data_IF_180680736250
#
_entry.id   IF_180680736250
#
_cell.length_a   1.000
_cell.length_b   1.000
_cell.length_c   1.000
_cell.angle_alpha   90.00
_cell.angle_beta   90.00
_cell.angle_gamma   90.00
#
_symmetry.space_group_name_H-M   'P 1'
#
loop_
_entity.id
_entity.type
_entity.pdbx_description
1 polymer ?
#
# COMPACT_ATOMS: atom_id res chain seq x y z
N UNK A 1 -1.29 37.37 48.44
CA UNK A 1 -1.30 35.65 47.86
C UNK A 1 -2.03 35.37 46.61
N UNK A 2 -1.43 35.53 45.44
CA UNK A 2 -2.55 34.79 44.43
C UNK A 2 -1.63 33.82 43.95
N UNK A 3 -2.32 32.35 43.38
CA UNK A 3 -1.07 31.08 43.37
C UNK A 3 -2.19 31.07 41.67
N UNK A 4 -1.31 31.46 41.25
CA UNK A 4 -1.48 31.06 39.69
C UNK A 4 -0.88 29.60 39.80
N UNK A 5 -1.48 28.54 39.26
CA UNK A 5 -2.04 27.36 38.56
C UNK A 5 -2.20 27.24 37.29
N UNK A 6 -0.81 27.15 36.69
CA UNK A 6 -0.67 27.09 34.95
C UNK A 6 -1.35 25.31 34.67
N UNK A 7 -2.18 25.02 34.29
CA UNK A 7 -2.51 23.88 33.97
C UNK A 7 -2.43 24.04 32.23
N UNK A 8 -1.17 23.17 32.17
CA UNK A 8 -1.07 22.22 30.75
C UNK A 8 -1.76 21.66 30.37
N UNK A 9 -2.36 21.76 29.48
CA UNK A 9 -3.25 21.25 27.92
C UNK A 9 -2.44 20.93 27.44
N UNK A 10 -2.21 19.37 27.82
CA UNK A 10 -1.56 18.29 26.45
C UNK A 10 -2.49 17.57 25.75
N UNK A 11 -2.83 18.39 24.60
CA UNK A 11 -3.54 18.19 23.50
C UNK A 11 -2.65 17.01 22.66
N UNK A 12 -3.55 15.68 23.53
CA UNK A 12 -2.96 14.56 22.01
C UNK A 12 -3.67 14.70 21.14
N UNK A 13 -2.33 15.33 20.01
CA UNK A 13 -2.82 15.03 18.61
C UNK A 13 -2.52 13.68 18.13
N UNK A 14 -4.02 13.33 18.68
CA UNK A 14 -3.82 11.56 17.62
C UNK A 14 -3.73 11.62 16.77
N UNK A 15 -2.27 11.39 15.92
CA UNK A 15 -1.65 11.53 14.35
C UNK A 15 -2.61 9.86 13.88
N UNK A 16 -3.50 9.90 12.99
CA UNK A 16 -3.93 9.34 12.17
C UNK A 16 -2.77 8.27 11.58
N UNK A 17 -2.29 7.76 12.19
CA UNK A 17 -0.83 6.76 11.37
C UNK A 17 -2.08 5.51 10.47
N UNK A 18 -2.25 5.77 9.57
CA UNK A 18 -2.72 4.70 8.30
C UNK A 18 -2.93 3.57 9.78
N UNK A 19 -4.14 3.26 9.98
CA UNK A 19 -4.08 1.92 11.12
C UNK A 19 -4.77 1.20 9.98
N UNK A 20 -4.55 -0.47 10.56
CA UNK A 20 -5.23 -1.40 10.28
C UNK A 20 -6.97 -0.87 10.16
N UNK A 21 -7.97 -1.68 9.37
CA UNK A 21 -9.18 -1.03 9.24
C UNK A 21 -9.73 -1.38 10.80
N UNK A 22 -9.53 -1.94 11.41
CA UNK A 22 -9.28 -1.83 12.95
C UNK A 22 -8.70 -1.27 13.96
N UNK A 23 -9.26 -0.75 15.27
CA UNK A 23 -8.27 -0.46 16.18
C UNK A 23 -7.31 -1.34 16.81
N UNK A 24 -5.84 -1.03 16.61
CA UNK A 24 -4.47 -2.24 16.41
C UNK A 24 -4.40 -2.58 18.28
N UNK A 25 -5.45 -1.01 19.18
CA UNK A 25 -4.97 -1.90 20.64
C UNK A 25 -5.80 -2.41 21.03
N UNK A 26 -6.97 -2.66 20.23
CA UNK A 26 -7.77 -3.77 20.55
C UNK A 26 -7.62 -5.21 19.77
N UNK A 27 -6.55 -5.55 19.19
CA UNK A 27 -6.25 -6.46 18.41
C UNK A 27 -6.11 -7.68 19.97
N UNK A 28 -6.84 -8.77 19.58
CA UNK A 28 -7.26 -9.94 20.52
C UNK A 28 -6.61 -11.29 19.89
N UNK A 29 -6.60 -11.25 18.46
CA UNK A 29 -6.07 -12.52 17.43
C UNK A 29 -5.03 -12.43 17.55
N UNK A 30 -4.03 -13.55 16.87
CA UNK A 30 -2.82 -13.71 16.54
C UNK A 30 -2.91 -12.94 14.95
N UNK A 31 -3.90 -13.15 14.36
CA UNK A 31 -3.79 -12.62 13.08
C UNK A 31 -4.05 -10.97 12.97
N UNK A 32 -4.73 -10.18 14.04
CA UNK A 32 -4.88 -9.57 14.26
C UNK A 32 -3.47 -8.57 14.55
N UNK A 33 -3.15 -9.56 15.47
CA UNK A 33 -1.56 -8.81 16.11
C UNK A 33 -0.72 -8.79 14.63
N UNK A 34 -1.10 -10.23 13.89
CA UNK A 34 0.15 -9.76 12.27
C UNK A 34 -0.25 -8.60 11.89
N UNK A 35 -1.30 -8.35 11.24
CA UNK A 35 -1.95 -7.21 11.14
C UNK A 35 -1.19 -5.65 11.54
N UNK A 36 -1.32 -5.68 12.65
CA UNK A 36 -1.20 -4.59 13.52
C UNK A 36 0.08 -4.22 13.47
N UNK A 37 1.18 -5.63 13.65
CA UNK A 37 3.15 -5.11 13.51
C UNK A 37 3.17 -5.08 12.26
N UNK A 38 2.83 -5.88 10.69
CA UNK A 38 3.43 -5.71 9.80
C UNK A 38 2.60 -4.61 8.39
N UNK A 39 3.83 -3.75 8.23
CA UNK A 39 3.56 -2.46 7.91
C UNK A 39 2.81 -2.67 5.95
N UNK A 40 3.14 -4.07 5.84
CA UNK A 40 2.15 -4.42 4.45
C UNK A 40 0.58 -5.41 4.68
N UNK A 41 0.60 -6.18 5.64
CA UNK A 41 -0.72 -6.44 6.32
C UNK A 41 -1.38 -5.64 6.75
N UNK A 42 -0.90 -4.42 7.61
CA UNK A 42 -1.93 -3.15 7.95
C UNK A 42 -2.42 -2.29 6.52
N UNK A 43 -1.43 -1.64 5.61
CA UNK A 43 -1.91 -1.48 4.23
C UNK A 43 -2.79 -2.50 3.91
N UNK A 44 -2.60 -3.64 3.29
CA UNK A 44 -3.75 -4.90 2.83
C UNK A 44 -4.67 -4.46 3.53
N UNK A 45 -5.12 -4.55 4.72
CA UNK A 45 -6.12 -4.54 5.47
C UNK A 45 -6.81 -3.15 4.97
N UNK A 46 -6.39 -2.32 5.17
CA UNK A 46 -7.11 -0.74 4.88
C UNK A 46 -7.53 -0.79 3.58
N UNK A 47 -6.49 -1.25 2.49
CA UNK A 47 -7.06 -1.21 1.13
C UNK A 47 -7.94 -1.88 1.17
N UNK A 48 -8.11 -2.88 1.51
CA UNK A 48 -9.42 -4.13 1.41
C UNK A 48 -10.47 -3.95 2.05
N UNK A 49 -10.54 -3.18 3.29
CA UNK A 49 -11.98 -2.53 3.83
C UNK A 49 -12.19 -1.10 3.09
N UNK A 50 -11.49 -0.46 2.62
CA UNK A 50 -11.73 0.92 1.85
C UNK A 50 -12.44 0.25 0.39
N UNK A 51 -12.15 -0.99 -0.42
CA UNK A 51 -12.57 -1.09 -1.15
C UNK A 51 -13.94 -1.78 -1.30
N UNK A 52 -14.01 -2.39 0.00
CA UNK A 52 -15.40 -3.54 0.64
C UNK A 52 -16.11 -2.38 0.49
N UNK A 53 -15.98 -1.23 1.42
CA UNK A 53 -16.99 -0.35 2.01
C UNK A 53 -17.49 0.38 0.82
N UNK A 54 -17.00 0.62 -0.18
CA UNK A 54 -17.52 1.26 -1.41
C UNK A 54 -18.45 0.21 -2.93
N UNK A 55 -17.98 -0.78 -2.20
CA UNK A 55 -18.72 -2.02 -3.00
C UNK A 55 -19.95 -3.03 -2.07
N UNK A 56 -20.01 -2.94 -1.27
CA UNK A 56 -20.95 -3.44 -0.44
C UNK A 56 -22.36 -3.66 -0.37
N UNK A 57 -22.96 -4.51 -0.86
CA UNK A 57 -23.95 -5.13 -0.93
C UNK A 57 -24.55 -6.59 0.29
N UNK A 58 -25.37 -7.32 0.05
CA UNK A 58 -25.69 -8.17 0.54
C UNK A 58 -25.08 -9.65 0.57
N UNK A 59 -24.81 -9.71 -0.85
CA UNK A 59 -23.83 -10.95 -1.18
C UNK A 59 -22.57 -11.05 -0.52
N UNK A 60 -22.17 -9.60 -1.26
CA UNK A 60 -20.84 -9.56 -0.94
C UNK A 60 -20.79 -9.49 0.49
N UNK A 61 -21.26 -8.50 1.36
CA UNK A 61 -21.42 -8.80 2.92
C UNK A 61 -21.15 -10.38 3.25
N UNK A 62 -21.73 -11.42 3.01
CA UNK A 62 -21.93 -12.58 3.22
C UNK A 62 -20.69 -13.27 2.66
N UNK A 63 -20.04 -12.88 1.91
CA UNK A 63 -18.68 -13.49 0.93
C UNK A 63 -17.52 -12.69 1.79
N UNK A 64 -17.75 -11.95 2.42
CA UNK A 64 -16.62 -10.68 3.31
C UNK A 64 -16.84 -12.07 4.55
N UNK A 65 -17.57 -11.77 5.39
CA UNK A 65 -17.74 -13.01 6.58
C UNK A 65 -16.83 -14.19 6.69
N UNK A 66 -17.48 -14.73 5.27
CA UNK A 66 -17.01 -16.44 5.49
C UNK A 66 -15.60 -16.32 4.97
N UNK A 67 -14.92 -15.11 4.14
CA UNK A 67 -13.61 -15.09 4.09
C UNK A 67 -12.72 -15.02 5.24
N UNK A 68 -13.05 -14.24 5.82
CA UNK A 68 -13.08 -13.53 7.06
C UNK A 68 -12.35 -14.46 8.00
N UNK A 69 -13.92 -15.63 8.16
CA UNK A 69 -14.03 -17.17 9.14
C UNK A 69 -13.00 -17.93 8.79
N UNK A 70 -13.09 -18.15 6.86
CA UNK A 70 -12.58 -19.53 6.56
C UNK A 70 -11.22 -19.60 6.14
N UNK A 71 -10.83 -18.03 5.63
CA UNK A 71 -9.54 -18.01 4.79
C UNK A 71 -8.69 -17.16 6.01
N UNK A 72 -8.94 -15.38 6.26
CA UNK A 72 -8.08 -14.48 6.48
C UNK A 72 -7.99 -15.17 8.37
N UNK A 73 -9.00 -15.57 8.90
CA UNK A 73 -8.62 -16.30 10.17
C UNK A 73 -7.93 -17.65 10.40
N UNK A 74 -7.45 -18.31 9.52
CA UNK A 74 -6.80 -19.61 9.50
C UNK A 74 -5.64 -19.22 8.76
N UNK A 75 -5.36 -18.20 8.19
CA UNK A 75 -3.45 -17.54 7.50
C UNK A 75 -3.00 -17.41 8.99
N UNK A 76 -1.63 -18.52 9.06
CA UNK A 76 -0.92 -18.37 10.05
C UNK A 76 0.76 -17.83 10.30
N UNK A 77 0.63 -17.39 9.19
CA UNK A 77 2.26 -16.67 8.71
C UNK A 77 1.78 -15.53 8.04
N UNK A 78 2.62 -14.66 8.08
CA UNK A 78 2.83 -13.63 7.54
C UNK A 78 2.36 -13.49 6.00
N UNK A 79 3.39 -14.50 5.61
CA UNK A 79 3.30 -14.59 3.95
C UNK A 79 1.66 -15.21 3.64
N UNK A 80 1.12 -16.39 4.31
CA UNK A 80 0.32 -16.06 3.77
C UNK A 80 -1.10 -15.90 3.65
N UNK A 81 -1.10 -14.54 5.33
CA UNK A 81 -1.89 -13.78 5.36
C UNK A 81 -2.02 -12.73 4.09
N UNK A 82 -0.51 -12.03 3.72
CA UNK A 82 -0.14 -11.25 2.75
C UNK A 82 -0.68 -12.09 1.34
N UNK A 83 -1.21 -13.02 1.30
CA UNK A 83 -1.62 -13.67 0.25
C UNK A 83 -3.16 -13.96 -0.24
N UNK A 84 -3.60 -14.57 0.89
CA UNK A 84 -5.13 -14.19 0.78
C UNK A 84 -5.73 -13.04 0.94
N UNK A 85 -4.82 -12.11 1.28
CA UNK A 85 -5.23 -10.44 1.47
C UNK A 85 -5.09 -9.64 0.19
N UNK A 86 -4.42 -10.28 -0.98
CA UNK A 86 -3.79 -9.70 -2.34
C UNK A 86 -5.12 -10.68 -2.57
N UNK A 87 -5.28 -11.40 -3.08
CA UNK A 87 -6.65 -12.45 -3.55
C UNK A 87 -7.88 -11.67 -2.98
N UNK A 88 -7.87 -11.21 -2.06
CA UNK A 88 -9.25 -10.73 -1.34
C UNK A 88 -9.29 -8.80 -2.28
N UNK A 89 -7.97 -8.73 -2.41
CA UNK A 89 -8.34 -7.06 -2.92
C UNK A 89 -8.57 -7.41 -4.46
N UNK A 90 -8.27 -7.58 -5.08
CA UNK A 90 -8.03 -8.28 -6.01
C UNK A 90 -10.08 -8.79 -6.40
N UNK A 91 -10.51 -9.58 -5.85
CA UNK A 91 -11.77 -10.26 -5.89
C UNK A 91 -12.56 -9.07 -5.67
N UNK A 92 -12.43 -8.46 -4.40
CA UNK A 92 -13.39 -7.33 -4.61
C UNK A 92 -12.73 -5.56 -5.65
N UNK A 93 -12.34 -5.60 -6.19
CA UNK A 93 -12.16 -4.59 -6.99
C UNK A 93 -12.46 -5.30 -8.36
N UNK A 94 -12.44 -6.14 -8.36
CA UNK A 94 -12.85 -7.23 -9.60
C UNK A 94 -14.69 -7.24 -9.71
N UNK A 95 -15.41 -7.21 -8.29
CA UNK A 95 -16.62 -7.20 -7.89
C UNK A 95 -17.51 -6.46 -8.56
N UNK A 96 -18.45 -6.57 -9.21
CA UNK A 96 -19.33 -5.91 -9.80
C UNK A 96 -21.27 -6.27 -9.30
N UNK A 97 -21.90 -5.35 -8.57
CA UNK A 97 -23.33 -6.14 -8.00
C UNK A 97 -23.85 -7.09 -9.02
N UNK A 98 -24.33 -8.24 -9.11
CA UNK A 98 -25.05 -9.12 -9.94
C UNK A 98 -26.71 -8.28 -10.07
N UNK A 99 -26.66 -7.53 -11.33
CA UNK A 99 -27.81 -7.85 -11.80
C UNK A 99 -27.62 -8.57 -13.37
N UNK A 100 -28.87 -9.40 -12.52
CA UNK A 100 -29.45 -10.03 -14.15
C UNK A 100 -29.40 -9.89 -15.38
N UNK A 101 -28.26 -9.75 -16.37
CA UNK A 101 -28.37 -9.71 -18.03
C UNK A 101 -26.72 -9.77 -18.08
N UNK A 102 -26.79 -11.41 -18.95
CA UNK A 102 -26.32 -11.30 -20.15
C UNK A 102 -24.56 -10.65 -20.06
N UNK A 103 -23.52 -11.61 -20.12
CA UNK A 103 -22.34 -11.55 -20.50
C UNK A 103 -21.90 -10.16 -21.72
N UNK A 104 -20.67 -9.46 -21.33
CA UNK A 104 -19.68 -9.65 -22.28
C UNK A 104 -18.28 -9.95 -21.42
N UNK A 105 -17.70 -10.31 -22.09
CA UNK A 105 -16.19 -10.46 -22.53
C UNK A 105 -15.25 -10.42 -21.40
N UNK A 106 -14.29 -11.60 -20.71
CA UNK A 106 -12.60 -11.15 -20.47
C UNK A 106 -12.40 -10.86 -21.58
N UNK A 107 -11.87 -9.42 -20.94
CA UNK A 107 -10.31 -9.19 -21.42
C UNK A 107 -10.02 -7.59 -21.05
N UNK A 108 -9.84 -7.36 -19.25
CA UNK A 108 -9.24 -6.53 -18.90
C UNK A 108 -7.61 -7.32 -17.60
N UNK A 109 -6.80 -7.57 -18.45
CA UNK A 109 -5.53 -7.89 -17.52
C UNK A 109 -4.84 -6.09 -17.69
N UNK A 110 -4.88 -5.53 -17.30
CA UNK A 110 -4.29 -4.83 -16.92
C UNK A 110 -3.48 -4.68 -15.78
N UNK A 111 -2.49 -5.63 -15.23
CA UNK A 111 -1.80 -5.76 -14.52
C UNK A 111 -0.42 -5.81 -14.85
N UNK A 112 0.20 -5.74 -16.00
CA UNK A 112 1.44 -5.66 -16.07
C UNK A 112 2.40 -3.84 -16.82
N UNK A 113 3.03 -3.64 -15.94
CA UNK A 113 3.28 -1.93 -16.49
C UNK A 113 3.41 -1.77 -17.71
N UNK A 114 2.66 -0.76 -18.27
CA UNK A 114 2.67 -0.72 -19.88
C UNK A 114 3.68 0.29 -20.16
N UNK A 115 4.65 -0.65 -21.55
CA UNK A 115 5.41 0.57 -22.09
C UNK A 115 4.77 1.88 -22.60
N UNK A 116 5.94 2.65 -22.08
CA UNK A 116 5.20 4.18 -22.50
C UNK A 116 5.11 4.29 -24.24
N UNK A 117 4.08 5.03 -24.45
CA UNK A 117 3.94 5.33 -25.89
C UNK A 117 4.58 6.97 -26.58
N UNK A 118 4.80 7.25 -25.33
CA UNK A 118 5.58 8.58 -25.33
C UNK A 118 7.01 8.95 -24.94
N UNK A 119 7.57 9.08 -25.49
CA UNK A 119 9.55 9.28 -25.20
C UNK A 119 9.31 11.23 -24.60
N UNK A 120 8.95 10.92 -23.51
CA UNK A 120 9.40 11.20 -22.37
C UNK A 120 10.64 11.42 -21.42
N UNK A 121 11.31 12.33 -21.34
CA UNK A 121 13.02 11.72 -21.31
C UNK A 121 12.81 11.15 -20.08
N UNK A 122 13.87 10.41 -19.71
CA UNK A 122 14.51 9.31 -18.49
C UNK A 122 15.48 10.40 -17.45
N UNK A 123 14.79 11.82 -17.42
CA UNK A 123 15.04 12.75 -16.55
C UNK A 123 14.77 11.94 -15.02
N UNK A 124 15.72 12.77 -14.17
CA UNK A 124 15.14 12.56 -12.77
C UNK A 124 13.84 13.12 -12.56
N UNK A 125 13.00 12.09 -11.76
CA UNK A 125 11.52 12.12 -11.50
C UNK A 125 11.57 13.55 -10.55
N UNK A 126 10.43 14.56 -11.10
CA UNK A 126 10.23 15.53 -10.39
C UNK A 126 8.82 15.33 -9.75
N UNK A 127 8.34 16.24 -8.43
CA UNK A 127 7.80 16.43 -7.59
C UNK A 127 5.89 16.17 -8.51
N UNK A 128 5.79 17.24 -8.98
CA UNK A 128 5.07 17.17 -10.47
C UNK A 128 4.87 16.08 -10.75
N UNK A 129 5.25 15.22 -11.18
CA UNK A 129 5.19 14.18 -12.04
C UNK A 129 4.27 13.08 -11.66
N UNK A 130 4.27 13.02 -9.92
CA UNK A 130 3.19 12.57 -9.23
C UNK A 130 1.70 13.57 -9.09
N UNK A 131 1.18 14.21 -9.70
CA UNK A 131 -0.19 15.16 -10.03
C UNK A 131 -0.63 14.26 -11.00
N UNK A 132 -0.15 13.42 -11.60
CA UNK A 132 -0.28 12.67 -13.13
C UNK A 132 -0.72 11.27 -12.47
N UNK A 133 -1.51 10.62 -13.59
CA UNK A 133 -1.78 8.48 -13.03
C UNK A 133 -0.89 8.24 -13.22
N UNK A 134 -0.09 8.53 -13.81
CA UNK A 134 1.39 7.32 -14.12
C UNK A 134 2.08 8.36 -14.21
N UNK A 135 3.29 7.61 -13.17
CA UNK A 135 4.68 8.04 -13.64
C UNK A 135 5.45 7.47 -14.77
N UNK A 136 6.33 8.12 -14.96
CA UNK A 136 7.49 7.17 -16.36
C UNK A 136 8.79 7.08 -15.69
N UNK A 137 9.14 5.83 -15.34
CA UNK A 137 10.44 5.11 -14.86
C UNK A 137 10.92 3.98 -15.76
N UNK A 138 12.66 4.78 -16.39
CA UNK A 138 13.11 3.71 -16.88
C UNK A 138 12.35 3.04 -18.50
N UNK A 139 11.05 3.69 -19.11
CA UNK A 139 10.17 3.98 -20.03
C UNK A 139 9.25 2.62 -19.93
N UNK A 140 8.62 2.61 -18.59
CA UNK A 140 7.96 1.84 -17.72
C UNK A 140 6.90 3.04 -17.10
N UNK A 141 5.24 2.86 -17.83
CA UNK A 141 4.60 3.25 -16.92
C UNK A 141 3.78 3.40 -15.32
N UNK A 142 3.94 3.55 -14.51
CA UNK A 142 3.58 3.16 -12.92
C UNK A 142 2.32 4.34 -12.64
N UNK A 143 1.62 3.00 -11.94
CA UNK A 143 0.07 3.84 -11.77
C UNK A 143 0.57 4.78 -10.15
N UNK A 144 0.53 6.04 -10.35
CA UNK A 144 -0.02 6.71 -8.59
C UNK A 144 -1.20 6.88 -8.26
N UNK A 145 -2.16 6.25 -8.65
CA UNK A 145 -3.62 6.03 -8.16
C UNK A 145 -3.55 5.24 -7.03
N UNK A 146 -2.88 3.62 -6.94
CA UNK A 146 -2.47 2.58 -6.49
C UNK A 146 -1.74 1.93 -6.69
N UNK A 147 -1.20 0.77 -5.58
CA UNK A 147 -0.24 -0.10 -5.45
C UNK A 147 -0.88 -1.03 -6.12
N UNK A 148 -0.02 -2.21 -6.96
CA UNK A 148 0.46 -3.37 -7.32
C UNK A 148 0.84 -4.74 -6.59
N UNK A 149 0.14 -4.85 -5.65
CA UNK A 149 0.54 -6.02 -5.04
C UNK A 149 0.44 -7.66 -5.63
N UNK A 150 0.57 -7.52 -7.04
CA UNK A 150 0.51 -8.59 -7.50
C UNK A 150 2.19 -9.34 -8.11
N UNK A 151 3.02 -9.37 -6.67
CA UNK A 151 4.14 -9.64 -6.63
C UNK A 151 4.79 -11.34 -5.74
N UNK A 152 5.35 -11.54 -5.19
CA UNK A 152 5.94 -12.14 -4.10
C UNK A 152 6.20 -11.27 -2.89
N UNK A 153 5.93 -12.21 -1.42
CA UNK A 153 5.56 -11.60 -0.72
C UNK A 153 6.64 -10.73 0.01
N UNK A 154 7.67 -11.71 -0.52
CA UNK A 154 8.99 -11.02 -0.10
C UNK A 154 9.55 -10.05 -0.59
N UNK A 155 9.28 -9.53 -1.78
CA UNK A 155 9.37 -8.47 -2.86
C UNK A 155 8.29 -7.33 -1.89
N UNK A 156 7.23 -7.50 -1.90
CA UNK A 156 6.22 -6.28 -1.13
C UNK A 156 6.94 -6.12 0.41
N UNK A 157 7.46 -7.24 1.06
CA UNK A 157 8.19 -6.64 2.52
C UNK A 157 9.35 -5.93 2.05
N UNK A 158 10.17 -6.36 1.04
CA UNK A 158 11.24 -5.18 0.83
C UNK A 158 10.78 -3.96 0.74
N UNK A 159 9.90 -4.00 -1.21
CA UNK A 159 9.36 -2.60 -1.28
C UNK A 159 8.81 -1.70 0.10
N UNK A 160 8.11 -1.85 0.86
CA UNK A 160 8.02 -1.34 1.96
C UNK A 160 9.29 -0.99 2.82
N UNK A 161 9.73 -1.89 3.00
CA UNK A 161 11.50 -1.14 3.48
C UNK A 161 11.99 -0.02 3.50
N UNK A 162 12.12 -0.26 2.00
CA UNK A 162 12.75 0.71 0.65
C UNK A 162 11.81 1.64 1.18
N UNK A 163 10.54 2.02 1.00
CA UNK A 163 9.89 3.07 0.73
C UNK A 163 9.97 3.93 1.63
N UNK A 164 10.37 3.04 3.36
CA UNK A 164 10.53 4.28 4.56
C UNK A 164 11.38 5.40 4.15
N UNK A 165 12.86 5.07 3.53
CA UNK A 165 13.92 5.91 3.17
C UNK A 165 13.59 6.82 2.31
N UNK A 166 12.81 6.09 1.40
CA UNK A 166 12.93 6.89 -0.04
C UNK A 166 12.07 8.06 0.29
N UNK A 167 10.23 7.76 1.17
CA UNK A 167 9.12 8.81 0.94
C UNK A 167 10.11 9.83 2.26
N UNK A 168 10.81 9.38 3.11
CA UNK A 168 11.67 10.25 4.11
C UNK A 168 12.75 11.18 3.13
N UNK A 169 13.53 10.75 2.29
CA UNK A 169 13.94 11.28 1.18
C UNK A 169 13.63 12.00 0.24
N UNK A 170 12.51 12.20 -0.17
CA UNK A 170 11.20 12.76 -1.08
C UNK A 170 11.20 14.14 0.10
N UNK A 171 10.35 13.97 1.18
CA UNK A 171 9.74 14.39 1.72
C UNK A 171 10.88 16.02 2.32
N UNK A 172 12.34 15.35 2.73
CA UNK A 172 13.42 16.20 2.34
C UNK A 172 13.76 17.73 1.24
N UNK A 173 13.89 16.93 0.36
CA UNK A 173 13.84 17.47 -1.02
C UNK A 173 13.12 18.54 -0.79
N UNK A 174 11.51 18.14 -0.95
CA UNK A 174 10.48 19.28 -1.36
C UNK A 174 10.77 20.05 0.11
N UNK A 175 11.44 20.28 0.93
CA UNK A 175 11.31 20.96 1.92
C UNK A 175 12.54 21.82 1.29
N UNK A 176 13.36 20.86 0.95
CA UNK A 176 14.64 21.77 0.73
C UNK A 176 14.36 23.22 -0.89
N UNK A 177 13.51 22.18 -1.44
CA UNK A 177 12.78 23.26 -2.99
C UNK A 177 11.26 24.25 -2.38
N UNK A 178 11.07 24.30 -1.05
CA UNK A 178 9.91 24.81 -0.57
C UNK A 178 8.48 24.36 -1.27
N UNK A 179 8.59 23.26 -1.53
CA UNK A 179 7.48 22.59 -2.21
C UNK A 179 7.07 21.63 -1.11
N UNK A 180 7.25 21.78 -0.07
CA UNK A 180 6.63 20.90 1.23
C UNK A 180 5.12 20.78 1.07
N UNK A 181 4.33 21.99 0.77
CA UNK A 181 2.72 21.73 0.96
C UNK A 181 2.26 20.89 -0.62
N UNK A 182 2.89 21.11 -1.77
CA UNK A 182 2.56 19.91 -2.58
C UNK A 182 3.06 18.55 -2.36
N UNK A 183 4.17 18.39 -1.78
CA UNK A 183 4.44 16.99 -1.04
C UNK A 183 3.23 16.05 -0.29
N UNK A 184 2.80 17.20 0.91
CA UNK A 184 1.40 16.62 1.53
C UNK A 184 0.81 16.57 0.75
N UNK A 185 -0.27 17.21 -0.12
CA UNK A 185 -1.03 16.75 -0.93
C UNK A 185 -0.82 15.74 -2.22
N UNK A 186 0.41 15.19 -2.65
CA UNK A 186 0.91 14.22 -3.64
C UNK A 186 1.09 12.81 -2.37
N UNK A 187 1.49 12.99 -1.28
CA UNK A 187 1.96 12.27 -0.64
C UNK A 187 1.71 10.70 -0.89
N UNK A 188 0.09 10.42 -1.10
CA UNK A 188 -0.17 9.23 -1.42
C UNK A 188 0.73 8.91 -2.87
N UNK A 189 0.09 9.31 -3.74
CA UNK A 189 0.46 9.66 -5.18
C UNK A 189 2.20 9.05 -5.89
N UNK A 190 3.19 9.89 -4.54
CA UNK A 190 4.03 9.45 -4.20
C UNK A 190 5.27 8.17 -4.12
N UNK A 191 3.88 7.93 -2.53
CA UNK A 191 4.31 6.58 -2.49
C UNK A 191 3.84 5.49 -3.11
N UNK A 192 2.58 5.86 -3.98
CA UNK A 192 2.23 4.47 -4.87
C UNK A 192 2.62 4.62 -6.00
N UNK A 193 3.66 5.51 -6.67
CA UNK A 193 4.00 5.38 -7.73
C UNK A 193 5.71 4.84 -7.69
N UNK A 194 6.34 5.61 -6.77
CA UNK A 194 7.84 4.78 -5.91
C UNK A 194 7.53 3.61 -5.69
N UNK A 195 6.44 3.11 -4.78
CA UNK A 195 6.41 1.70 -4.59
C UNK A 195 6.27 0.59 -5.57
N UNK A 196 5.73 1.33 -6.85
CA UNK A 196 4.94 0.39 -7.99
C UNK A 196 6.19 0.45 -8.70
N UNK A 197 7.16 0.94 -9.02
CA UNK A 197 8.09 1.25 -9.76
C UNK A 197 9.44 0.46 -8.53
N UNK A 198 9.64 0.59 -7.88
CA UNK A 198 10.42 0.27 -7.07
C UNK A 198 10.41 -1.66 -6.63
N UNK A 199 8.63 -1.95 -6.57
CA UNK A 199 8.92 -3.02 -6.18
C UNK A 199 8.74 -3.82 -7.68
N UNK A 200 8.95 -3.21 -8.90
CA UNK A 200 9.14 -3.97 -10.51
C UNK A 200 10.79 -4.24 -10.25
N UNK A 201 11.44 -3.09 -10.32
CA UNK A 201 12.39 -3.08 -10.01
C UNK A 201 13.14 -3.85 -9.29
N UNK A 202 12.78 -4.40 -8.27
CA UNK A 202 13.13 -5.13 -7.43
C UNK A 202 13.05 -6.60 -7.52
N UNK A 203 11.90 -7.21 -8.23
CA UNK A 203 11.24 -8.37 -8.50
C UNK A 203 12.05 -8.66 -10.07
N UNK A 204 12.53 -7.52 -10.93
CA UNK A 204 14.01 -7.96 -11.66
C UNK A 204 15.27 -8.56 -11.73
N UNK A 205 15.58 -7.79 -10.06
CA UNK A 205 16.63 -7.74 -10.11
C UNK A 205 16.92 -9.08 -8.28
N UNK A 206 16.02 -9.34 -7.60
CA UNK A 206 16.11 -10.40 -6.80
C UNK A 206 16.70 -11.67 -6.74
N UNK A 207 17.26 -11.76 -8.20
CA UNK A 207 18.33 -13.52 -8.19
C UNK A 207 19.64 -12.52 -7.78
N UNK A 208 19.61 -11.40 -7.92
CA UNK A 208 21.26 -10.82 -7.21
C UNK A 208 21.47 -11.14 -5.53
N UNK A 209 21.94 -12.01 -5.25
CA UNK A 209 22.36 -12.17 -4.34
C UNK A 209 22.50 -11.20 -3.17
N UNK A 210 23.49 -10.15 -3.17
CA UNK A 210 23.24 -8.61 -2.58
C UNK A 210 22.34 -8.29 -2.37
N UNK A 211 21.74 -7.88 -3.48
CA UNK A 211 20.37 -7.22 -3.02
C UNK A 211 19.11 -8.13 -2.27
N UNK A 212 19.08 -9.56 -2.54
CA UNK A 212 18.31 -10.43 -1.38
C UNK A 212 18.86 -10.39 -0.32
N UNK A 213 20.02 -10.16 0.20
CA UNK A 213 20.54 -10.26 1.48
C UNK A 213 20.21 -8.56 2.30
N UNK A 214 20.42 -7.31 0.94
CA UNK A 214 19.65 -6.34 1.60
C UNK A 214 18.86 -6.33 2.06
N UNK A 215 17.68 -6.84 1.31
CA UNK A 215 16.29 -6.85 1.64
C UNK A 215 15.99 -7.98 3.12
N UNK A 216 16.73 -9.52 3.06
CA UNK A 216 16.42 -9.95 4.19
C UNK A 216 16.84 -9.04 5.03
N UNK A 217 17.84 -8.65 5.46
CA UNK A 217 18.46 -7.31 6.57
C UNK A 217 16.91 -6.25 7.00
N UNK A 218 16.96 -5.49 5.61
CA UNK A 218 15.88 -4.31 6.01
C UNK A 218 14.38 -4.67 6.35
N UNK A 219 14.26 -6.37 5.78
CA UNK A 219 12.96 -6.92 6.35
C UNK A 219 13.13 -6.96 8.18
N UNK A 220 13.96 -7.83 8.53
CA UNK A 220 14.92 -8.38 9.77
C UNK A 220 15.16 -6.82 10.28
N UNK A 221 15.27 -5.79 10.23
CA UNK A 221 15.22 -4.56 11.08
C UNK A 221 14.07 -3.94 10.97
N UNK A 222 13.06 -4.28 10.56
CA UNK A 222 11.53 -3.34 10.47
C UNK A 222 10.54 -4.52 11.42
N UNK A 223 11.06 -5.15 11.96
CA UNK A 223 10.36 -6.25 12.89
C UNK A 223 10.46 -6.36 14.09
#
# INVERSE_FOLDING_TARGET
MLKSTLVLTLSILTFNAHGASFDCSKASTQVETLICQTSVLNDLDSTMANIYRSKVDSSLKESQKNWIKDVRNNAQTVDELTKVYIERVKFLSEYSAVENKNEPNLNASENKPRLSKTKKNSGKLELSDFSEKFITVDGMEYSTQHREFNKPNFILLCTESIMVDLMNTWKKDAIKNNQASEFRQLKENVYNGLWNSTADKLESQITNPRMKAMCELMIAGNR
#
